data_IF_028673163758
#
_entry.id   IF_028673163758
#
_cell.length_a   1.000
_cell.length_b   1.000
_cell.length_c   1.000
_cell.angle_alpha   90.00
_cell.angle_beta   90.00
_cell.angle_gamma   90.00
#
_symmetry.space_group_name_H-M   'P 1'
#
loop_
_entity.id
_entity.type
_entity.pdbx_description
1 polymer ?
#
# COMPACT_ATOMS: atom_id res chain seq x y z
N UNK A 1 -5.04 -9.40 24.89
CA UNK A 1 -4.19 -9.52 24.05
C UNK A 1 -4.65 -8.14 22.67
N UNK A 2 -3.84 -7.19 22.56
CA UNK A 2 -4.04 -6.39 21.70
C UNK A 2 -4.36 -6.50 20.39
N UNK A 3 -5.53 -6.49 19.83
CA UNK A 3 -5.47 -6.80 18.32
C UNK A 3 -4.57 -5.65 17.39
N UNK A 4 -4.01 -6.62 16.42
CA UNK A 4 -3.41 -6.18 15.80
C UNK A 4 -4.47 -5.52 14.26
N UNK A 5 -4.37 -4.44 13.63
CA UNK A 5 -5.16 -4.12 12.92
C UNK A 5 -4.12 -3.67 11.44
N UNK A 6 -2.82 -3.61 11.88
CA UNK A 6 -1.97 -3.09 10.51
C UNK A 6 -2.10 -3.58 9.18
N UNK A 7 -2.46 -4.68 9.05
CA UNK A 7 -2.68 -5.31 7.49
C UNK A 7 -3.96 -4.74 6.72
N UNK A 8 -5.04 -4.91 7.98
CA UNK A 8 -5.99 -4.00 7.41
C UNK A 8 -5.98 -2.40 6.88
N UNK A 9 -5.38 -2.20 8.06
CA UNK A 9 -5.44 -0.69 7.67
C UNK A 9 -4.18 -0.11 6.31
N UNK A 10 -3.17 -1.37 5.95
CA UNK A 10 -2.31 -1.19 4.81
C UNK A 10 -3.37 -1.32 3.65
N UNK A 11 -4.11 -2.63 3.58
CA UNK A 11 -5.24 -2.92 2.79
C UNK A 11 -6.67 -1.59 2.24
N UNK A 12 -6.75 -0.98 3.47
CA UNK A 12 -7.83 -0.04 3.12
C UNK A 12 -6.99 1.37 2.89
N UNK A 13 -5.72 1.62 2.85
CA UNK A 13 -5.36 2.47 2.07
C UNK A 13 -5.05 2.11 0.78
N UNK A 14 -5.06 1.34 0.39
CA UNK A 14 -4.39 0.29 -1.22
C UNK A 14 -5.75 0.51 -1.86
N UNK A 15 -7.04 0.09 -0.90
CA UNK A 15 -8.11 0.32 -2.01
C UNK A 15 -8.91 1.93 -1.87
N UNK A 16 -8.54 2.64 -0.95
CA UNK A 16 -9.12 3.94 -0.77
C UNK A 16 -7.94 4.91 -2.37
N UNK A 17 -6.46 4.76 -2.39
CA UNK A 17 -6.02 5.19 -3.45
C UNK A 17 -6.49 4.58 -4.92
N UNK A 18 -6.94 3.26 -4.74
CA UNK A 18 -6.75 2.59 -5.86
C UNK A 18 -8.71 3.31 -6.32
N UNK A 19 -9.26 3.50 -5.52
CA UNK A 19 -11.04 4.37 -6.04
C UNK A 19 -10.56 5.06 -6.18
N UNK A 20 -9.84 6.44 -5.37
CA UNK A 20 -9.80 8.09 -6.07
C UNK A 20 -8.43 8.66 -6.45
N UNK A 21 -8.24 7.47 -7.12
CA UNK A 21 -6.87 8.63 -7.75
C UNK A 21 -6.98 7.87 -9.31
N UNK A 22 -6.65 8.92 -10.19
CA UNK A 22 -7.11 8.50 -11.13
C UNK A 22 -5.83 8.28 -12.15
N UNK A 23 -6.08 6.30 -12.90
CA UNK A 23 -4.88 5.87 -13.09
C UNK A 23 -3.91 5.63 -12.24
N UNK A 24 -4.21 4.80 -11.22
CA UNK A 24 -3.81 4.51 -10.43
C UNK A 24 -3.15 2.95 -10.48
N UNK A 25 -2.02 2.93 -11.14
CA UNK A 25 -0.93 1.90 -11.42
C UNK A 25 -0.24 1.48 -10.23
N UNK A 26 0.53 0.32 -10.30
CA UNK A 26 1.33 0.01 -9.46
C UNK A 26 2.53 0.59 -9.24
N UNK A 27 3.44 1.37 -9.76
CA UNK A 27 4.50 2.56 -9.57
C UNK A 27 3.23 3.29 -9.15
N UNK A 28 2.59 3.92 -9.45
CA UNK A 28 1.85 5.34 -8.59
C UNK A 28 1.46 4.69 -7.00
N UNK A 29 1.10 3.87 -7.08
CA UNK A 29 0.50 3.23 -5.61
C UNK A 29 1.30 3.30 -4.64
N UNK A 30 2.54 2.91 -4.94
CA UNK A 30 3.89 2.64 -4.72
C UNK A 30 4.17 4.02 -3.92
N UNK A 31 4.45 4.47 -4.47
CA UNK A 31 4.79 6.21 -4.45
C UNK A 31 3.45 6.72 -3.75
N UNK A 32 1.89 6.71 -3.69
CA UNK A 32 1.04 7.21 -2.61
C UNK A 32 1.37 6.58 -1.23
N UNK A 33 2.15 5.45 -1.11
CA UNK A 33 2.59 5.00 0.03
C UNK A 33 3.65 5.30 0.77
N UNK A 34 4.69 5.51 -0.12
CA UNK A 34 5.65 6.28 0.45
C UNK A 34 5.33 7.81 0.86
N UNK A 35 4.38 8.44 0.03
CA UNK A 35 4.17 9.98 0.44
C UNK A 35 3.35 9.53 1.87
N UNK A 36 2.25 8.65 2.27
CA UNK A 36 2.07 8.37 3.30
C UNK A 36 2.33 8.49 4.13
N UNK A 37 3.61 7.32 4.26
CA UNK A 37 4.29 7.01 5.46
C UNK A 37 5.20 8.20 5.65
N UNK A 38 6.10 8.52 4.83
CA UNK A 38 6.86 9.49 4.75
C UNK A 38 6.63 10.89 5.75
N UNK A 39 5.11 11.58 4.42
CA UNK A 39 4.78 13.09 5.29
C UNK A 39 4.23 12.74 6.86
N UNK A 40 3.65 11.64 6.98
CA UNK A 40 3.07 11.33 8.35
C UNK A 40 4.01 11.34 9.33
N UNK A 41 5.28 10.31 9.08
CA UNK A 41 6.10 10.13 10.05
C UNK A 41 6.72 11.37 10.01
N UNK A 42 7.45 12.26 9.47
CA UNK A 42 7.95 13.91 9.18
C UNK A 42 6.73 14.75 10.29
N UNK A 43 5.71 14.37 10.33
CA UNK A 43 4.78 15.61 11.48
C UNK A 43 4.90 14.62 12.59
N UNK A 44 4.57 13.45 13.08
CA UNK A 44 4.27 12.48 14.29
C UNK A 44 5.02 11.83 14.73
N UNK A 45 6.21 11.67 13.93
CA UNK A 45 7.36 10.61 14.16
C UNK A 45 6.81 8.78 13.94
N UNK A 46 5.80 8.77 13.38
CA UNK A 46 5.39 7.52 13.18
C UNK A 46 4.58 7.05 11.82
N UNK A 47 4.96 5.99 11.01
CA UNK A 47 4.56 5.78 9.57
C UNK A 47 2.48 4.98 9.86
N UNK A 48 2.06 5.18 9.12
CA UNK A 48 0.84 4.79 9.15
C UNK A 48 0.68 3.32 8.91
N UNK A 49 1.51 2.54 7.31
CA UNK A 49 1.25 1.75 7.05
C UNK A 49 2.47 0.64 8.07
N UNK A 50 3.62 1.14 8.03
CA UNK A 50 4.67 0.41 8.82
C UNK A 50 5.43 -0.16 7.76
N UNK A 51 5.10 -0.07 6.37
CA UNK A 51 6.27 -0.24 5.35
C UNK A 51 7.33 -0.30 5.47
N UNK A 52 8.07 -1.09 5.34
CA UNK A 52 10.03 -0.75 4.79
C UNK A 52 10.18 -0.32 3.21
N UNK A 53 11.29 0.61 3.34
CA UNK A 53 11.18 1.07 2.08
C UNK A 53 12.29 1.43 1.34
N UNK A 54 11.95 0.82 0.32
CA UNK A 54 14.32 0.56 -0.07
C UNK A 54 13.99 1.62 -1.55
N UNK A 55 14.95 2.18 -1.44
CA UNK A 55 15.61 3.27 -2.37
C UNK A 55 15.99 2.45 -3.83
N UNK A 56 15.10 2.66 -4.81
CA UNK A 56 14.96 1.98 -5.88
C UNK A 56 15.56 3.25 -7.31
N UNK A 57 15.39 2.58 -8.44
CA UNK A 57 16.34 3.73 -9.43
C UNK A 57 15.63 5.20 -9.20
N UNK A 58 13.67 4.78 -9.17
CA UNK A 58 12.90 5.60 -9.43
C UNK A 58 12.17 5.78 -8.00
N UNK A 59 12.87 6.20 -7.18
CA UNK A 59 12.47 6.25 -5.60
C UNK A 59 11.95 5.09 -4.87
N UNK A 60 11.96 5.51 -3.47
CA UNK A 60 11.55 4.54 -2.61
C UNK A 60 10.32 3.76 -2.91
N UNK A 61 10.35 2.42 -2.58
CA UNK A 61 9.40 1.26 -3.17
C UNK A 61 9.15 0.05 -1.57
N UNK A 62 7.91 -0.40 -1.46
CA UNK A 62 8.12 -1.24 -0.60
C UNK A 62 7.56 -2.33 -1.44
N UNK A 63 9.04 -2.77 -0.98
CA UNK A 63 9.52 -4.23 -1.68
C UNK A 63 9.15 -5.27 -1.24
N UNK A 64 8.31 -5.47 -0.36
CA UNK A 64 7.64 -6.77 -0.10
C UNK A 64 6.27 -6.62 -0.53
N UNK A 65 5.40 -5.74 -0.30
CA UNK A 65 3.69 -5.40 -0.65
C UNK A 65 4.22 -5.40 -2.22
N UNK A 66 4.78 -4.69 -2.71
CA UNK A 66 5.11 -4.60 -4.31
C UNK A 66 5.33 -6.10 -5.23
N UNK A 67 5.98 -6.78 -4.44
CA UNK A 67 5.82 -8.61 -4.76
C UNK A 67 4.76 -8.94 -4.73
N UNK A 68 4.33 -8.83 -3.36
CA UNK A 68 2.76 -9.41 -3.22
C UNK A 68 1.90 -8.99 -4.21
N UNK A 69 1.69 -8.03 -4.55
CA UNK A 69 1.10 -7.78 -5.39
C UNK A 69 1.36 -7.92 -7.12
N UNK A 70 2.51 -7.92 -7.26
CA UNK A 70 2.94 -8.47 -9.01
C UNK A 70 2.98 -10.34 -8.67
N UNK A 71 2.82 -10.89 -7.66
CA UNK A 71 2.38 -12.11 -7.85
C UNK A 71 1.44 -12.65 -7.89
N UNK A 72 0.38 -11.68 -7.84
CA UNK A 72 -0.91 -11.39 -7.90
C UNK A 72 -1.43 -12.01 -6.81
N UNK A 73 -0.99 -12.04 -5.60
CA UNK A 73 -1.71 -12.82 -4.70
C UNK A 73 -3.02 -12.29 -4.22
N UNK A 74 -4.04 -12.07 -3.83
CA UNK A 74 -4.73 -11.38 -3.65
C UNK A 74 -4.50 -11.31 -2.08
N UNK A 75 -4.26 -10.08 -2.14
CA UNK A 75 -3.96 -9.59 -0.33
C UNK A 75 -5.15 -10.15 0.57
N UNK A 76 -4.64 -10.74 1.97
CA UNK A 76 -5.83 -11.50 2.44
C UNK A 76 -6.89 -9.72 3.29
N UNK A 77 -8.02 -9.78 2.49
CA UNK A 77 -9.20 -8.79 2.71
C UNK A 77 -10.05 -8.89 3.32
N UNK A 78 -10.31 -7.77 4.41
CA UNK A 78 -11.98 -7.73 4.99
C UNK A 78 -12.66 -7.81 4.35
N UNK A 79 -13.55 -9.02 4.48
CA UNK A 79 -14.98 -8.93 3.81
C UNK A 79 -15.83 -8.01 2.56
N UNK A 80 -15.17 -7.34 1.59
CA UNK A 80 -15.52 -7.54 0.62
C UNK A 80 -14.06 -7.61 -0.60
N UNK A 81 -15.19 -8.64 -1.61
CA UNK A 81 -14.06 -9.30 -2.40
C UNK A 81 -13.69 -8.64 -3.91
N UNK A 82 -12.71 -7.47 -3.33
CA UNK A 82 -11.78 -6.06 -4.67
C UNK A 82 -11.31 -6.90 -5.14
N UNK A 83 -11.08 -7.72 -6.61
CA UNK A 83 -10.20 -8.35 -7.55
C UNK A 83 -9.13 -7.43 -7.90
N UNK A 84 -8.30 -7.77 -7.61
CA UNK A 84 -6.86 -6.63 -7.86
C UNK A 84 -7.17 -6.72 -8.95
N UNK A 85 -7.22 -7.22 -10.36
CA UNK A 85 -7.07 -7.65 -11.79
C UNK A 85 -7.81 -6.01 -12.02
N UNK A 86 -8.57 -5.80 -11.65
CA UNK A 86 -9.42 -5.01 -12.08
C UNK A 86 -8.82 -3.43 -12.01
N UNK A 87 -7.94 -3.41 -10.78
CA UNK A 87 -6.79 -2.05 -10.81
C UNK A 87 -5.70 -2.29 -11.35
N UNK A 88 -4.97 -3.24 -11.71
CA UNK A 88 -3.74 -3.25 -11.96
C UNK A 88 -3.33 -4.24 -12.69
N UNK A 89 -4.25 -5.32 -13.50
CA UNK A 89 -4.38 -6.17 -14.66
C UNK A 89 -4.78 -5.59 -16.04
#
# INVERSE_FOLDING_TARGET
MLIDHSREKLLNAAIYFAKHTKYCGMTKLMKLFAFLDFIHFRQTGRSVTGLEYYAWKRGPIPASFWSELKDQKEPDIVSDKISWRKYFG
#
